data_IF_506882525452
#
_entry.id   IF_506882525452
#
_cell.length_a   1.000
_cell.length_b   1.000
_cell.length_c   1.000
_cell.angle_alpha   90.00
_cell.angle_beta   90.00
_cell.angle_gamma   90.00
#
_symmetry.space_group_name_H-M   'P 1'
#
loop_
_entity.id
_entity.type
_entity.pdbx_description
1 polymer ?
#
# COMPACT_ATOMS: atom_id res chain seq x y z
N UNK A 1 12.14 -2.88 -8.15
CA UNK A 1 10.86 -2.43 -7.89
C UNK A 1 10.09 -3.10 -8.34
N UNK A 2 8.33 -3.94 -7.79
CA UNK A 2 7.46 -4.67 -8.35
C UNK A 2 6.66 -4.36 -8.93
N UNK A 3 5.66 -4.41 -9.93
CA UNK A 3 4.45 -4.08 -10.50
C UNK A 3 3.80 -3.33 -9.93
N UNK A 4 3.19 -3.98 -8.33
CA UNK A 4 2.36 -3.56 -7.41
C UNK A 4 2.92 -2.30 -6.59
N UNK A 5 4.28 -2.38 -6.75
CA UNK A 5 4.57 -1.18 -5.88
C UNK A 5 5.02 0.03 -7.16
N UNK A 6 5.46 -0.10 -8.08
CA UNK A 6 5.62 0.70 -9.60
C UNK A 6 3.78 1.09 -9.42
N UNK A 7 2.57 0.85 -8.98
CA UNK A 7 1.48 0.79 -9.41
C UNK A 7 0.73 2.01 -8.03
N UNK A 8 1.77 1.43 -6.62
CA UNK A 8 1.13 2.00 -5.61
C UNK A 8 1.87 3.38 -5.52
N UNK A 9 3.17 4.01 -5.91
CA UNK A 9 4.24 4.95 -6.58
C UNK A 9 2.83 6.02 -7.66
N UNK A 10 2.26 5.42 -8.66
CA UNK A 10 1.32 6.18 -9.40
C UNK A 10 0.25 6.57 -8.56
N UNK A 11 -0.43 5.32 -7.66
CA UNK A 11 -1.35 5.62 -7.08
C UNK A 11 -1.75 6.86 -6.06
N UNK A 12 -0.32 6.80 -5.44
CA UNK A 12 -0.06 7.84 -4.81
C UNK A 12 -0.23 9.35 -5.11
N UNK A 13 0.60 9.42 -6.94
CA UNK A 13 0.65 10.86 -7.53
C UNK A 13 -0.85 11.05 -7.31
N UNK A 14 -1.62 10.05 -8.25
CA UNK A 14 -3.05 10.47 -8.94
C UNK A 14 -3.78 10.95 -7.30
N UNK A 15 -3.76 10.38 -6.25
CA UNK A 15 -4.59 10.88 -4.17
C UNK A 15 -3.80 11.73 -4.32
N UNK A 16 -2.74 12.54 -4.29
CA UNK A 16 -2.04 13.26 -3.34
C UNK A 16 -2.02 14.81 -4.62
N UNK A 17 -2.41 14.38 -5.32
CA UNK A 17 -1.91 15.86 -6.30
C UNK A 17 -3.38 15.81 -7.32
N UNK A 18 -4.19 14.67 -7.75
CA UNK A 18 -5.54 14.67 -8.54
C UNK A 18 -6.34 14.53 -8.01
N UNK A 19 -6.63 14.53 -6.51
CA UNK A 19 -7.62 14.39 -5.78
C UNK A 19 -8.71 12.89 -5.87
N UNK A 20 -7.99 12.21 -6.96
CA UNK A 20 -9.02 10.64 -6.77
C UNK A 20 -9.23 10.31 -5.59
N UNK A 21 -10.08 9.27 -5.50
CA UNK A 21 -9.80 8.39 -4.50
C UNK A 21 -8.99 7.31 -4.56
N UNK A 22 -8.72 6.85 -3.44
CA UNK A 22 -7.50 5.33 -3.64
C UNK A 22 -7.83 4.56 -4.25
N UNK A 23 -9.22 4.19 -4.54
CA UNK A 23 -9.45 3.04 -5.32
C UNK A 23 -9.68 3.36 -6.66
N UNK A 24 -9.72 4.25 -7.14
CA UNK A 24 -9.80 4.54 -8.58
C UNK A 24 -8.29 5.20 -8.87
N UNK A 25 -7.90 5.99 -7.87
CA UNK A 25 -6.14 6.27 -8.31
C UNK A 25 -5.29 4.23 -8.18
N UNK A 26 -5.86 3.69 -7.62
CA UNK A 26 -5.17 2.29 -7.62
C UNK A 26 -5.51 1.25 -9.22
N UNK A 27 -7.14 1.74 -9.49
CA UNK A 27 -7.19 1.14 -10.75
C UNK A 27 -6.53 1.92 -12.22
N UNK A 28 -6.47 3.12 -11.83
CA UNK A 28 -5.85 3.63 -12.82
C UNK A 28 -4.13 3.01 -13.30
N UNK A 29 -3.67 3.35 -11.79
CA UNK A 29 -2.63 3.01 -11.77
C UNK A 29 -1.78 1.43 -12.06
N UNK A 30 -3.01 0.78 -11.49
CA UNK A 30 -2.15 -0.54 -12.10
C UNK A 30 -2.52 -0.89 -13.42
N UNK A 31 -3.58 -0.45 -14.21
CA UNK A 31 -3.66 -0.86 -15.42
C UNK A 31 -3.05 0.03 -16.22
N UNK A 32 -2.14 0.96 -15.72
CA UNK A 32 -0.94 1.92 -16.51
C UNK A 32 0.22 0.55 -16.39
N UNK A 33 0.68 -0.04 -15.86
CA UNK A 33 1.79 -0.42 -15.07
C UNK A 33 1.56 -2.45 -15.89
N UNK A 34 0.26 -2.69 -15.83
CA UNK A 34 0.23 -3.76 -16.53
C UNK A 34 -1.21 -4.23 -17.21
N UNK A 35 -0.95 -5.08 -18.51
CA UNK A 35 -1.93 -5.30 -19.29
C UNK A 35 -2.72 -6.32 -19.03
N UNK A 36 -2.59 -7.39 -17.91
CA UNK A 36 -2.88 -8.61 -17.54
C UNK A 36 -3.78 -8.68 -16.62
N UNK A 37 -5.37 -8.68 -17.04
CA UNK A 37 -6.31 -8.48 -16.37
C UNK A 37 -6.52 -9.22 -15.09
N UNK A 38 -6.15 -10.74 -14.64
CA UNK A 38 -5.85 -11.54 -13.65
C UNK A 38 -4.87 -10.66 -12.65
N UNK A 39 -3.65 -9.94 -13.33
CA UNK A 39 -3.07 -9.16 -12.29
C UNK A 39 -3.34 -7.70 -11.92
N UNK A 40 -4.31 -7.10 -12.42
CA UNK A 40 -4.92 -6.24 -12.54
C UNK A 40 -6.26 -6.46 -10.91
N UNK A 41 -6.81 -7.42 -10.99
CA UNK A 41 -7.71 -8.29 -10.08
C UNK A 41 -7.22 -8.11 -8.82
N UNK A 42 -5.62 -8.59 -8.80
CA UNK A 42 -5.19 -8.97 -7.54
C UNK A 42 -5.84 -8.76 -6.12
N UNK A 43 -6.51 -8.73 -5.10
CA UNK A 43 -6.53 -8.66 -3.82
C UNK A 43 -5.57 -8.25 -3.20
N UNK A 44 -4.69 -8.37 -2.46
CA UNK A 44 -3.57 -8.59 -1.54
C UNK A 44 -2.92 -7.36 -2.33
N UNK A 45 -2.07 -6.70 -3.40
CA UNK A 45 -1.66 -5.28 -3.25
C UNK A 45 -2.68 -4.41 -3.53
N UNK A 46 -3.87 -4.59 -3.77
CA UNK A 46 -5.15 -3.20 -3.81
C UNK A 46 -5.24 -3.55 -2.68
N UNK A 47 -5.69 -3.99 -1.57
CA UNK A 47 -5.95 -4.33 -0.14
C UNK A 47 -4.78 -3.37 0.55
N UNK A 48 -4.08 -3.78 0.37
CA UNK A 48 -2.44 -2.86 1.11
C UNK A 48 -3.12 -1.67 0.82
N UNK A 49 -2.56 -1.07 -0.73
CA UNK A 49 -2.54 0.10 -0.88
C UNK A 49 -3.99 1.30 -0.20
N UNK A 50 -4.65 0.64 -0.62
CA UNK A 50 -6.17 1.14 -0.07
C UNK A 50 -6.11 1.27 1.52
N UNK A 51 -5.72 0.41 2.23
CA UNK A 51 -5.35 0.27 3.86
C UNK A 51 -4.60 1.22 3.77
N UNK A 52 -3.57 1.64 3.70
CA UNK A 52 -2.81 2.63 3.95
C UNK A 52 -2.90 3.88 3.63
N UNK A 53 -3.79 3.95 2.53
CA UNK A 53 -4.36 5.46 2.37
C UNK A 53 -6.21 6.26 3.45
N UNK A 54 -6.72 5.04 3.03
CA UNK A 54 -7.88 4.90 4.19
C UNK A 54 -7.65 5.35 5.88
N UNK A 55 -6.26 4.70 6.05
CA UNK A 55 -5.75 4.49 7.22
C UNK A 55 -5.05 6.00 7.71
N UNK A 56 -5.01 6.92 6.80
CA UNK A 56 -3.85 8.06 7.02
C UNK A 56 -2.42 7.43 6.98
N UNK A 57 -1.63 6.24 6.67
CA UNK A 57 -0.56 6.28 6.82
C UNK A 57 -0.14 6.82 5.04
N UNK A 58 -0.32 7.55 4.62
CA UNK A 58 -0.01 8.22 3.28
C UNK A 58 0.23 9.54 3.57
N UNK A 59 1.34 10.37 3.49
CA UNK A 59 1.55 11.51 3.58
C UNK A 59 1.04 12.28 2.82
N UNK A 60 0.20 13.27 3.28
CA UNK A 60 -0.50 14.37 2.26
C UNK A 60 -1.95 14.13 1.31
N UNK A 61 -2.02 12.73 1.91
CA UNK A 61 -3.40 12.13 1.12
C UNK A 61 -4.14 12.48 2.70
N UNK A 62 -5.42 12.90 2.39
CA UNK A 62 -6.74 12.52 3.51
C UNK A 62 -7.04 11.58 3.65
N UNK A 63 -6.73 11.17 4.88
CA UNK A 63 -7.30 9.76 5.52
C UNK A 63 -9.31 10.27 5.22
N UNK A 64 -9.39 8.68 4.96
CA UNK A 64 -10.72 8.46 3.37
C UNK A 64 -11.61 7.61 4.66
N UNK A 65 -12.79 8.20 5.37
CA UNK A 65 -13.62 7.70 6.65
C UNK A 65 -14.38 6.72 5.71
N UNK A 66 -14.25 6.39 4.33
CA UNK A 66 -15.12 5.10 4.02
C UNK A 66 -15.42 4.24 4.83
N UNK A 67 -16.30 2.95 4.58
CA UNK A 67 -16.55 2.20 5.16
C UNK A 67 -15.47 1.23 5.45
N UNK A 68 -15.16 1.29 6.92
CA UNK A 68 -13.88 0.61 7.33
C UNK A 68 -13.40 -0.75 7.04
N UNK A 69 -12.81 -1.31 6.00
CA UNK A 69 -12.58 -2.61 5.47
C UNK A 69 -11.88 -3.58 6.38
N UNK A 70 -13.14 -4.12 7.32
CA UNK A 70 -12.17 -5.15 8.09
C UNK A 70 -11.70 -6.65 7.26
N UNK A 71 -10.86 -6.25 8.18
CA UNK A 71 -9.94 -8.07 7.06
C UNK A 71 -8.15 -7.93 7.23
N UNK A 72 -8.06 -9.73 7.45
CA UNK A 72 -6.72 -9.75 7.81
C UNK A 72 -6.01 -9.10 6.65
N UNK A 73 -6.13 -9.11 5.30
CA UNK A 73 -5.06 -8.19 4.69
C UNK A 73 -4.91 -6.62 4.84
N UNK A 74 -6.35 -6.08 5.50
CA UNK A 74 -6.13 -4.76 5.71
C UNK A 74 -5.35 -4.31 6.92
N UNK A 75 -5.62 -5.55 7.75
CA UNK A 75 -5.07 -5.43 9.25
C UNK A 75 -3.57 -5.59 8.92
N UNK A 76 -3.06 -6.64 8.11
CA UNK A 76 -1.13 -6.62 7.91
C UNK A 76 -1.06 -5.35 7.23
N UNK A 77 -1.63 -4.63 6.39
CA UNK A 77 -0.82 -3.71 5.72
C UNK A 77 -0.77 -2.33 6.59
N UNK A 78 -1.50 -2.23 7.68
CA UNK A 78 -1.49 -1.33 8.85
C UNK A 78 0.04 -2.15 9.66
N UNK A 79 -0.40 -3.32 10.53
CA UNK A 79 0.84 -3.85 11.14
C UNK A 79 2.08 -4.05 10.32
N UNK A 80 2.29 -4.06 9.18
CA UNK A 80 3.20 -3.83 8.55
C UNK A 80 4.20 -2.41 8.18
N UNK A 81 3.37 -1.61 8.20
CA UNK A 81 3.35 0.16 7.99
C UNK A 81 3.76 0.42 9.09
N UNK A 82 3.00 0.15 9.96
CA UNK A 82 4.12 0.22 11.92
C UNK A 82 5.34 -0.10 11.63
N UNK A 83 5.54 -1.74 11.31
CA UNK A 83 6.88 -1.79 11.83
C UNK A 83 7.91 -1.36 10.99
N UNK A 84 7.39 -1.08 9.60
CA UNK A 84 8.42 -0.15 9.05
C UNK A 84 8.78 1.12 10.16
N UNK A 85 7.28 2.05 10.31
CA UNK A 85 8.05 3.14 10.40
C UNK A 85 8.71 2.92 12.37
N UNK A 86 8.53 1.87 12.99
CA UNK A 86 9.23 1.60 14.00
C UNK A 86 10.95 1.56 14.04
N UNK A 87 10.70 0.65 13.07
CA UNK A 87 12.09 0.06 12.73
C UNK A 87 12.86 0.02 11.01
N UNK A 88 13.06 1.54 10.94
CA UNK A 88 13.36 2.18 9.59
C UNK A 88 14.71 1.07 9.14
N UNK A 89 14.62 0.89 8.02
CA UNK A 89 15.29 -0.41 7.05
C UNK A 89 15.12 -1.62 7.46
N UNK A 90 13.92 -1.76 8.19
CA UNK A 90 13.75 -3.03 8.08
C UNK A 90 13.03 -4.27 6.86
N UNK A 91 14.07 -5.13 6.80
CA UNK A 91 13.97 -5.74 5.32
C UNK A 91 12.93 -6.95 5.22
N UNK A 92 12.94 -7.25 4.08
CA UNK A 92 11.06 -8.13 3.53
C UNK A 92 11.42 -9.30 4.69
N UNK A 93 12.54 -9.57 4.78
CA UNK A 93 13.16 -11.09 5.25
C UNK A 93 12.66 -10.64 7.04
N UNK A 94 12.50 -9.42 7.70
CA UNK A 94 12.30 -9.62 9.00
C UNK A 94 10.82 -9.17 9.05
N UNK A 95 10.64 -8.24 8.49
CA UNK A 95 8.53 -8.54 8.17
C UNK A 95 7.93 -9.81 7.94
N UNK A 96 8.77 -10.68 7.27
CA UNK A 96 7.91 -11.96 7.19
C UNK A 96 8.01 -12.74 8.42
N UNK A 97 8.78 -12.66 8.78
CA UNK A 97 9.49 -13.57 10.96
C UNK A 97 8.53 -12.21 11.58
N UNK A 98 8.43 -10.97 11.55
CA UNK A 98 7.54 -10.44 12.11
C UNK A 98 6.24 -10.91 12.38
N UNK A 99 5.54 -10.64 11.08
CA UNK A 99 4.43 -11.03 10.51
C UNK A 99 4.06 -12.43 10.46
N UNK A 100 5.24 -13.74 10.84
CA UNK A 100 4.47 -14.51 10.38
C UNK A 100 3.81 -15.11 9.27
N UNK A 101 3.91 -14.11 7.66
CA UNK A 101 3.42 -14.08 6.69
C UNK A 101 4.61 -14.15 5.72
N UNK A 102 4.38 -14.93 4.60
CA UNK A 102 5.64 -14.76 3.74
C UNK A 102 4.09 -14.30 2.20
N UNK A 103 4.19 -13.04 2.27
CA UNK A 103 3.73 -12.51 0.85
C UNK A 103 4.59 -12.98 0.01
N UNK A 104 3.40 -13.60 -0.98
CA UNK A 104 3.77 -13.67 -2.51
C UNK A 104 3.38 -12.96 -3.36
N UNK A 105 2.47 -11.94 -2.77
CA UNK A 105 1.74 -11.00 -3.83
C UNK A 105 1.79 -9.53 -4.13
N UNK A 106 3.48 -9.17 -3.23
CA UNK A 106 4.20 -8.25 -3.27
C UNK A 106 3.79 -6.36 -2.61
N UNK A 107 2.45 -7.30 -1.21
CA UNK A 107 1.97 -6.47 -0.22
C UNK A 107 2.94 -5.74 0.30
N UNK A 108 4.44 -6.55 0.72
CA UNK A 108 5.22 -6.07 1.51
C UNK A 108 5.89 -4.89 1.03
N UNK A 109 6.51 -4.81 -0.91
CA UNK A 109 7.25 -4.45 -1.39
C UNK A 109 6.60 -2.91 -1.74
N UNK A 110 4.94 -2.68 -2.02
CA UNK A 110 4.06 -1.45 -2.01
C UNK A 110 4.72 -0.81 -0.07
N UNK A 111 4.64 -1.05 1.08
CA UNK A 111 4.72 -0.20 1.88
C UNK A 111 6.14 0.23 2.18
N UNK A 112 7.38 -1.03 1.87
CA UNK A 112 8.45 -0.63 1.71
C UNK A 112 8.94 0.82 0.75
N UNK A 113 8.47 0.52 -0.73
CA UNK A 113 8.90 1.62 -1.29
C UNK A 113 8.11 3.03 -1.21
N UNK A 114 7.09 2.83 -0.34
CA UNK A 114 6.41 3.85 0.01
C UNK A 114 6.80 4.76 0.94
N UNK A 115 7.96 3.95 1.83
CA UNK A 115 7.98 4.71 3.07
C UNK A 115 9.83 5.20 2.60
N UNK A 116 10.86 4.02 1.52
CA UNK A 116 11.78 4.33 1.10
C UNK A 116 11.65 5.90 0.06
N UNK A 117 10.88 6.18 -0.33
CA UNK A 117 10.43 7.36 -0.76
C UNK A 117 9.40 8.29 0.22
N UNK A 118 9.47 7.89 1.23
CA UNK A 118 9.40 9.11 2.39
C UNK A 118 8.28 9.08 2.26
N UNK A 119 7.04 8.46 1.74
CA UNK A 119 5.63 8.78 1.55
C UNK A 119 4.61 8.13 2.74
N UNK A 120 5.47 7.65 3.45
CA UNK A 120 4.45 6.87 4.62
C UNK A 120 4.61 7.48 5.87
N UNK A 121 4.14 7.64 6.43
CA UNK A 121 3.59 8.15 8.11
C UNK A 121 2.75 7.86 9.26
N UNK A 122 2.87 8.06 10.03
CA UNK A 122 1.88 7.55 10.92
C UNK A 122 0.58 8.20 11.06
N UNK A 123 -0.72 7.66 11.03
CA UNK A 123 -1.84 8.67 11.09
C UNK A 123 -1.98 9.69 11.72
N UNK A 124 -2.86 10.79 12.24
CA UNK A 124 -2.64 11.78 13.20
C UNK A 124 -3.93 11.41 13.64
#
# INVERSE_FOLDING_TARGET
>A
MSQYAQAALNAYQLVAHNSMSPRDAWEAAVAEVTESESARKKGCPRATFLALADSGYLKNVKQHHGEKKIGKLYQRAIEVANLILDLPGISKAELVDKTCYKDRQGSYDIALTLAQHGLLQRPQ
#
